data_IF_669114744566
#
_entry.id   IF_669114744566
#
_cell.length_a   1.000
_cell.length_b   1.000
_cell.length_c   1.000
_cell.angle_alpha   90.00
_cell.angle_beta   90.00
_cell.angle_gamma   90.00
#
_symmetry.space_group_name_H-M   'P 1'
#
loop_
_entity.id
_entity.type
_entity.pdbx_description
1 polymer ?
#
# COMPACT_ATOMS: atom_id res chain seq x y z
N UNK A 1 10.39 19.30 8.83
CA UNK A 1 11.15 17.79 9.00
C UNK A 1 10.76 16.52 8.53
N UNK A 2 11.57 15.79 7.94
CA UNK A 2 11.64 14.67 7.29
C UNK A 2 11.13 14.05 8.42
N UNK A 3 10.15 12.94 8.10
CA UNK A 3 10.16 11.65 9.31
C UNK A 3 11.86 10.77 9.54
N UNK A 4 11.81 10.62 10.49
CA UNK A 4 13.31 9.87 10.74
C UNK A 4 13.35 8.41 9.91
N UNK A 5 12.51 7.57 9.31
CA UNK A 5 12.46 6.59 8.43
C UNK A 5 10.88 6.45 7.43
N UNK A 6 11.70 5.20 6.75
CA UNK A 6 10.46 5.01 6.19
C UNK A 6 9.45 4.64 6.71
N UNK A 7 7.90 5.61 6.36
CA UNK A 7 6.76 5.68 6.87
C UNK A 7 6.21 4.32 7.61
N UNK A 8 5.40 4.15 8.52
CA UNK A 8 5.15 3.15 9.59
C UNK A 8 3.60 3.04 9.26
N UNK A 9 3.06 2.24 8.23
CA UNK A 9 1.65 1.83 8.27
C UNK A 9 1.45 1.33 9.38
N UNK A 10 0.24 1.65 9.86
CA UNK A 10 -0.80 0.63 11.07
C UNK A 10 -1.66 -0.21 10.26
N UNK A 11 -2.44 0.08 9.43
CA UNK A 11 -3.58 -0.77 8.73
C UNK A 11 -3.76 0.05 7.52
N UNK A 12 -4.77 -0.89 6.79
CA UNK A 12 -5.21 0.05 5.74
C UNK A 12 -6.60 -1.19 5.58
N UNK A 13 -7.67 -0.29 4.48
CA UNK A 13 -8.74 -1.25 4.45
C UNK A 13 -9.64 -0.20 3.27
N UNK A 14 -10.32 -1.20 2.91
CA UNK A 14 -11.44 -0.45 1.66
C UNK A 14 -12.62 0.92 1.86
N UNK A 15 -12.12 1.66 1.82
CA UNK A 15 -12.97 2.92 1.89
C UNK A 15 -14.62 2.98 0.57
N UNK A 16 -15.73 2.71 1.10
CA UNK A 16 -17.03 2.68 0.27
C UNK A 16 -17.50 3.88 -0.10
N UNK A 17 -16.77 5.31 0.26
CA UNK A 17 -17.56 6.34 -0.10
C UNK A 17 -16.06 6.93 -0.06
N UNK A 18 -14.78 7.10 -1.13
CA UNK A 18 -15.15 6.95 -2.21
C UNK A 18 -14.48 5.09 -2.47
N UNK A 19 -15.28 4.36 -3.23
CA UNK A 19 -14.45 3.13 -3.50
C UNK A 19 -13.05 3.22 -3.38
N UNK A 20 -12.25 3.05 -2.51
CA UNK A 20 -10.98 3.44 -2.48
C UNK A 20 -9.79 2.70 -1.39
N UNK A 21 -8.79 1.94 -2.00
CA UNK A 21 -8.41 1.69 -0.84
C UNK A 21 -7.31 3.06 -0.08
N UNK A 22 -7.68 2.61 1.40
CA UNK A 22 -7.02 4.02 2.32
C UNK A 22 -5.70 3.14 3.47
N UNK A 23 -4.94 3.93 2.85
CA UNK A 23 -3.71 3.10 3.98
C UNK A 23 -3.80 4.23 5.42
N UNK A 24 -3.74 3.56 6.22
CA UNK A 24 -3.36 4.37 7.87
C UNK A 24 -2.32 4.83 8.51
N UNK A 25 -1.38 5.70 8.31
CA UNK A 25 -0.19 6.15 9.17
C UNK A 25 -0.35 6.54 10.15
N UNK A 26 0.95 6.10 10.75
CA UNK A 26 1.21 6.61 12.38
C UNK A 26 1.03 7.79 12.56
N UNK A 27 1.35 8.89 12.11
CA UNK A 27 0.99 10.31 11.83
C UNK A 27 0.85 11.09 10.40
N UNK A 28 0.49 12.25 10.46
CA UNK A 28 -0.09 12.83 9.26
C UNK A 28 1.22 13.55 8.42
N UNK A 29 2.64 13.34 9.08
CA UNK A 29 3.61 13.64 8.36
C UNK A 29 4.70 12.29 8.00
N UNK A 30 4.00 11.26 8.49
CA UNK A 30 4.03 9.90 7.26
C UNK A 30 3.26 10.17 6.49
N UNK A 31 1.89 10.56 6.66
CA UNK A 31 1.19 10.51 5.61
C UNK A 31 1.59 11.58 4.22
N UNK A 32 2.05 12.89 4.85
CA UNK A 32 2.01 13.55 3.51
C UNK A 32 3.43 13.31 3.25
N UNK A 33 4.35 12.77 3.74
CA UNK A 33 5.79 12.03 3.33
C UNK A 33 5.27 10.81 2.01
N UNK A 34 4.70 10.08 2.20
CA UNK A 34 3.77 8.84 1.41
C UNK A 34 3.37 9.82 0.21
N UNK A 35 2.24 10.37 0.07
CA UNK A 35 1.74 11.83 -0.78
C UNK A 35 2.64 12.03 -1.60
N UNK A 36 3.79 12.64 -1.12
CA UNK A 36 4.84 13.20 -1.84
C UNK A 36 5.35 12.53 -2.74
N UNK A 37 5.72 10.93 -2.47
CA UNK A 37 6.15 10.26 -3.34
C UNK A 37 5.26 9.43 -4.27
N UNK A 38 4.31 9.32 -3.35
CA UNK A 38 3.08 8.55 -4.56
C UNK A 38 2.30 9.75 -4.71
N UNK A 39 2.08 10.29 -6.07
CA UNK A 39 1.39 11.58 -6.03
C UNK A 39 -0.17 11.15 -6.45
N UNK A 40 -0.40 10.25 -6.77
CA UNK A 40 -1.20 9.79 -6.86
C UNK A 40 -2.34 9.46 -5.63
N UNK A 41 -1.84 9.32 -4.72
CA UNK A 41 -2.32 9.50 -3.02
C UNK A 41 -2.36 10.53 -2.58
N UNK A 42 -4.36 10.72 -2.11
CA UNK A 42 -4.59 12.13 -1.49
C UNK A 42 -5.07 11.70 0.04
N UNK A 43 -4.66 12.70 0.74
CA UNK A 43 -5.13 13.09 2.09
C UNK A 43 -6.40 14.27 2.18
N UNK A 44 -7.43 13.57 2.30
CA UNK A 44 -8.34 14.57 2.12
C UNK A 44 -8.98 15.52 3.63
N UNK A 45 -9.37 16.44 3.75
CA UNK A 45 -9.07 17.69 4.73
C UNK A 45 -10.50 17.31 5.35
N UNK A 46 -11.49 17.08 5.33
CA UNK A 46 -12.70 16.63 5.84
C UNK A 46 -12.10 15.28 6.70
N UNK A 47 -11.08 14.31 6.46
CA UNK A 47 -11.12 13.05 6.52
C UNK A 47 -10.18 13.16 7.96
N UNK A 48 -9.52 11.99 7.99
CA UNK A 48 -7.93 11.85 8.92
C UNK A 48 -7.07 11.98 8.17
N UNK A 49 -5.98 13.20 8.37
CA UNK A 49 -5.04 13.33 7.74
C UNK A 49 -4.12 12.38 7.81
N UNK A 50 -3.83 11.44 8.76
CA UNK A 50 -3.56 9.93 8.56
C UNK A 50 -3.60 9.58 7.22
N UNK A 51 -4.62 9.26 7.01
CA UNK A 51 -5.24 8.68 5.64
C UNK A 51 -4.74 9.01 4.36
N UNK A 52 -4.47 8.01 3.93
CA UNK A 52 -3.96 8.11 2.37
C UNK A 52 -4.97 7.24 1.44
N UNK A 53 -5.54 8.20 0.57
CA UNK A 53 -6.47 7.23 -0.21
C UNK A 53 -5.41 7.04 -1.68
N UNK A 54 -5.91 6.00 -2.43
CA UNK A 54 -5.46 5.42 -3.60
C UNK A 54 -6.11 5.30 -4.78
N UNK A 55 -6.09 5.96 -5.66
CA UNK A 55 -7.34 5.26 -6.57
C UNK A 55 -7.38 3.78 -6.61
N UNK A 56 -8.71 3.61 -6.88
CA UNK A 56 -8.69 1.43 -7.04
C UNK A 56 -8.17 1.05 -8.23
N UNK A 57 -7.02 0.50 -8.00
CA UNK A 57 -5.90 -0.22 -8.94
C UNK A 57 -6.91 -1.16 -9.49
N UNK A 58 -6.71 -1.73 -10.82
CA UNK A 58 -7.30 -2.44 -11.25
C UNK A 58 -6.67 -4.20 -10.71
N UNK A 59 -8.27 -5.05 -10.76
CA UNK A 59 -7.55 -6.36 -10.57
C UNK A 59 -7.49 -6.14 -9.07
N UNK A 60 -7.51 -5.34 -7.99
CA UNK A 60 -7.56 -5.40 -6.88
C UNK A 60 -8.57 -6.03 -6.14
N UNK A 61 -8.41 -7.12 -5.83
CA UNK A 61 -9.45 -8.47 -4.55
C UNK A 61 -9.73 -7.72 -3.14
N UNK A 62 -8.78 -7.66 -2.67
CA UNK A 62 -8.25 -7.09 -1.63
C UNK A 62 -7.61 -6.38 -0.74
N UNK A 63 -7.38 -5.37 0.24
CA UNK A 63 -6.66 -4.95 1.00
C UNK A 63 -6.46 -5.83 2.53
N UNK A 64 -5.30 -5.82 3.14
CA UNK A 64 -4.92 -6.56 4.59
C UNK A 64 -3.75 -6.23 5.19
N UNK A 65 -3.90 -6.45 6.48
CA UNK A 65 -2.73 -6.27 7.29
C UNK A 65 -1.96 -7.69 6.77
N UNK A 66 -0.69 -7.91 6.46
CA UNK A 66 0.01 -8.99 6.38
C UNK A 66 0.40 -9.66 8.00
N UNK A 67 1.48 -10.58 8.06
CA UNK A 67 2.01 -11.23 8.76
C UNK A 67 3.25 -10.25 8.81
N UNK A 68 3.81 -9.61 10.52
CA UNK A 68 4.95 -8.53 10.63
C UNK A 68 4.36 -7.44 10.01
N UNK A 69 3.45 -6.65 10.01
CA UNK A 69 2.95 -5.45 10.24
C UNK A 69 2.64 -5.16 8.70
N UNK A 70 3.37 -5.29 7.74
CA UNK A 70 3.55 -5.67 6.83
C UNK A 70 1.69 -5.08 5.85
N UNK A 71 1.41 -4.22 4.97
CA UNK A 71 -0.01 -3.91 4.16
C UNK A 71 0.41 -4.65 2.99
N UNK A 72 -0.47 -5.98 3.06
CA UNK A 72 -1.07 -6.60 1.72
C UNK A 72 -2.07 -5.76 0.68
N UNK A 73 -1.75 -5.61 -0.54
CA UNK A 73 -2.65 -5.54 -1.48
C UNK A 73 -2.71 -7.05 -2.22
N UNK A 74 -3.90 -7.68 -2.36
CA UNK A 74 -3.67 -8.81 -3.15
C UNK A 74 -4.88 -8.86 -4.52
N UNK A 75 -4.11 -8.63 -5.66
CA UNK A 75 -4.64 -8.58 -6.76
C UNK A 75 -5.05 -10.05 -7.48
N UNK A 76 -6.07 -10.37 -8.38
CA UNK A 76 -6.50 -11.08 -9.45
C UNK A 76 -5.27 -11.85 -10.29
N UNK A 77 -3.87 -11.18 -10.63
CA UNK A 77 -2.96 -11.84 -11.42
C UNK A 77 -1.85 -10.47 -11.34
N UNK A 78 -0.69 -10.93 -11.95
CA UNK A 78 0.81 -10.57 -11.59
C UNK A 78 0.74 -9.13 -12.46
N UNK A 79 0.36 -8.90 -13.01
CA UNK A 79 0.64 -7.98 -14.17
C UNK A 79 -0.36 -6.70 -13.51
N UNK A 80 -1.29 -7.07 -12.62
CA UNK A 80 -1.98 -5.80 -12.52
C UNK A 80 -0.96 -5.72 -10.73
N UNK A 81 -0.95 -6.63 -10.03
CA UNK A 81 0.29 -6.04 -9.04
C UNK A 81 1.52 -5.79 -9.42
N UNK A 82 2.48 -5.72 -10.37
CA UNK A 82 3.28 -5.24 -11.07
C UNK A 82 3.24 -3.51 -11.49
N UNK A 83 1.76 -3.28 -11.88
CA UNK A 83 1.33 -1.94 -11.95
C UNK A 83 1.16 -1.55 -11.35
N UNK A 84 0.47 -1.85 -10.40
CA UNK A 84 0.30 -1.30 -9.23
C UNK A 84 1.91 -0.63 -8.38
N UNK A 85 2.59 -1.50 -8.55
CA UNK A 85 3.96 -1.52 -7.43
C UNK A 85 4.62 -0.48 -8.42
N UNK A 86 4.25 -0.45 -9.79
CA UNK A 86 5.35 0.70 -10.69
C UNK A 86 4.25 1.67 -10.19
N UNK A 87 3.22 2.18 -10.10
CA UNK A 87 2.43 3.38 -9.71
C UNK A 87 3.32 3.98 -8.54
N UNK A 88 3.15 3.58 -7.06
CA UNK A 88 3.55 3.54 -5.94
C UNK A 88 5.14 3.75 -5.70
N UNK A 89 5.74 3.72 -7.00
CA UNK A 89 7.56 3.82 -7.15
C UNK A 89 8.37 2.98 -6.59
N UNK A 90 7.82 1.60 -6.51
CA UNK A 90 7.86 0.09 -6.21
C UNK A 90 8.15 0.15 -4.82
N UNK A 91 7.58 0.98 -3.99
CA UNK A 91 7.86 1.26 -2.55
C UNK A 91 7.27 -0.33 -2.19
N UNK A 92 6.57 -0.80 -2.68
CA UNK A 92 5.94 -2.59 -2.32
C UNK A 92 7.08 -3.92 -2.78
N UNK A 93 6.75 -4.54 -1.93
CA UNK A 93 7.43 -5.91 -2.52
C UNK A 93 6.58 -6.99 -2.80
N UNK A 94 7.40 -7.84 -4.34
CA UNK A 94 6.35 -8.77 -4.64
C UNK A 94 7.43 -9.73 -4.73
N UNK A 95 6.42 -11.14 -4.21
CA UNK A 95 7.87 -11.87 -3.68
C UNK A 95 7.92 -13.22 -5.18
N UNK A 96 8.63 -13.20 -5.38
CA UNK A 96 9.35 -14.17 -6.98
C UNK A 96 8.70 -15.68 -6.31
N UNK A 97 8.21 -16.82 -7.48
CA UNK A 97 7.53 -17.62 -7.34
C UNK A 97 8.95 -18.54 -6.09
N UNK A 98 8.85 -19.41 -5.34
CA UNK A 98 9.55 -20.22 -4.35
C UNK A 98 8.82 -21.44 -4.60
N UNK A 99 10.26 -22.07 -4.25
CA UNK A 99 9.63 -24.02 -4.36
C UNK A 99 8.52 -24.51 -4.02
N UNK A 100 8.30 -23.74 -2.98
CA UNK A 100 6.91 -23.97 -1.62
C UNK A 100 5.61 -23.36 -2.24
N UNK A 101 5.94 -22.02 -2.95
CA UNK A 101 4.83 -21.57 -3.67
C UNK A 101 4.64 -21.46 -5.49
N UNK A 102 4.48 -22.12 -5.93
CA UNK A 102 4.46 -22.69 -7.27
C UNK A 102 3.10 -21.41 -8.12
N UNK A 103 2.42 -20.87 -7.37
CA UNK A 103 1.56 -19.64 -8.20
C UNK A 103 2.82 -18.39 -7.67
N UNK A 104 2.52 -17.39 -9.18
CA UNK A 104 2.81 -16.35 -9.05
C UNK A 104 2.41 -15.23 -7.86
N UNK A 105 3.30 -14.72 -6.68
CA UNK A 105 2.55 -13.76 -6.36
C UNK A 105 1.94 -12.66 -6.66
N UNK A 106 0.77 -12.78 -6.57
CA UNK A 106 -0.42 -11.06 -6.91
C UNK A 106 -0.20 -10.39 -6.00
N UNK A 107 0.45 -10.21 -4.88
CA UNK A 107 0.28 -9.85 -3.82
C UNK A 107 1.90 -8.67 -3.66
N UNK A 108 1.13 -7.06 -3.15
CA UNK A 108 2.21 -6.47 -3.40
C UNK A 108 2.15 -6.41 -1.82
N UNK A 109 3.27 -5.99 -1.03
CA UNK A 109 3.46 -6.31 0.33
C UNK A 109 3.85 -4.94 0.77
N UNK A 110 3.58 -3.68 1.58
CA UNK A 110 4.37 -2.46 1.65
C UNK A 110 4.18 -2.32 3.48
N UNK A 111 5.38 -2.42 4.09
CA UNK A 111 5.65 -1.85 5.38
C UNK A 111 7.61 -2.00 5.73
N UNK A 112 7.39 -2.25 6.47
CA UNK A 112 8.68 -2.42 7.23
C UNK A 112 9.98 -3.50 6.59
N UNK A 113 10.81 -3.15 6.14
CA UNK A 113 11.29 -3.93 4.98
C UNK A 113 12.20 -5.15 6.21
N UNK A 114 12.20 -5.90 5.77
CA UNK A 114 12.55 -7.35 6.34
C UNK A 114 13.98 -6.80 7.05
N UNK A 115 14.91 -6.98 7.71
CA UNK A 115 16.02 -6.39 8.44
C UNK A 115 16.70 -7.46 8.03
#
# INVERSE_FOLDING_TARGET
>A
MAPPGPPTIQTAFLSVKPLEPVMVFNSADEAFWFQDKVRQGRVFVDQSQKWVFLPMPEGLLRVRTAKDGDIAFDFDGPAHADRFNQSIKKLGRIFPRTADKLKWDCTVYIGKSLK
#
